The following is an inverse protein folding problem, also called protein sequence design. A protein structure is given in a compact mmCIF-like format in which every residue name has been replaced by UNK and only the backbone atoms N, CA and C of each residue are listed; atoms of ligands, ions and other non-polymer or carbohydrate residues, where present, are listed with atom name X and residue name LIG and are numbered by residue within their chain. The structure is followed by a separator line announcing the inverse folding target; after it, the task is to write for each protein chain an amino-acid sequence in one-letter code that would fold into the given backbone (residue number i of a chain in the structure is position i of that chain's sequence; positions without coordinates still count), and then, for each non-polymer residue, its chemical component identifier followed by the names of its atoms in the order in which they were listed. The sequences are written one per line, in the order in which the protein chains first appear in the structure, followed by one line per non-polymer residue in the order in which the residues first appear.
data_IF_527880863441
#
_entry.id   IF_527880863441
#
_cell.length_a   1.000
_cell.length_b   1.000
_cell.length_c   1.000
_cell.angle_alpha   90.00
_cell.angle_beta   90.00
_cell.angle_gamma   90.00
#
_symmetry.space_group_name_H-M   'P 1'
#
loop_
_entity.id
_entity.type
_entity.pdbx_description
1 polymer ?
#
# COMPACT_ATOMS: atom_id res chain seq x y z
N UNK A 1 -10.13 9.07 2.25
CA UNK A 1 -10.13 10.40 2.08
C UNK A 1 -11.19 11.09 1.82
N UNK A 2 -11.67 11.84 3.41
CA UNK A 2 -12.82 12.51 3.27
C UNK A 2 -13.00 13.85 2.33
N UNK A 3 -14.64 13.84 1.76
CA UNK A 3 -14.59 15.47 0.81
C UNK A 3 -14.03 16.58 1.45
N UNK A 4 -13.36 16.90 2.23
CA UNK A 4 -12.54 18.07 2.71
C UNK A 4 -11.14 17.84 2.39
N UNK A 5 -10.83 17.05 2.87
CA UNK A 5 -9.91 16.35 2.84
C UNK A 5 -8.98 16.58 0.89
N UNK A 6 -9.85 15.97 0.27
CA UNK A 6 -10.17 15.66 -1.00
C UNK A 6 -10.35 17.23 -2.08
N UNK A 7 -10.88 17.92 -1.25
CA UNK A 7 -10.94 19.32 -1.69
C UNK A 7 -9.79 19.81 -1.66
N UNK A 8 -8.99 20.08 -0.41
CA UNK A 8 -7.79 20.51 -0.28
C UNK A 8 -6.64 20.03 -1.04
N UNK A 9 -6.29 18.49 -1.68
CA UNK A 9 -5.54 18.34 -2.40
C UNK A 9 -6.34 18.58 -4.15
N UNK A 10 -7.40 18.55 -4.35
CA UNK A 10 -7.69 18.17 -5.85
C UNK A 10 -7.91 19.40 -6.13
N UNK A 11 -7.63 20.89 -5.51
CA UNK A 11 -8.16 22.23 -5.77
C UNK A 11 -6.69 22.56 -5.66
N UNK A 12 -5.75 22.15 -5.24
CA UNK A 12 -4.31 22.10 -5.19
C UNK A 12 -3.62 22.42 -6.74
N UNK A 13 -2.62 23.09 -6.73
CA UNK A 13 -1.82 22.90 -8.25
C UNK A 13 -0.89 22.02 -8.50
N UNK A 14 -0.29 21.30 -7.01
CA UNK A 14 0.23 19.90 -7.08
C UNK A 14 -0.43 19.13 -6.15
N UNK A 15 -0.75 17.97 -6.57
CA UNK A 15 -2.02 17.35 -5.74
C UNK A 15 -0.86 16.63 -4.64
N UNK A 16 0.36 15.77 -5.31
CA UNK A 16 1.53 15.18 -4.96
C UNK A 16 2.17 15.62 -3.46
N UNK A 17 2.28 17.03 -3.76
CA UNK A 17 2.92 17.92 -2.97
C UNK A 17 1.74 18.12 -1.41
N UNK A 18 0.27 18.38 -1.98
CA UNK A 18 -0.39 18.37 -0.82
C UNK A 18 -1.00 17.04 -0.50
N UNK A 19 -0.62 15.86 -0.97
CA UNK A 19 -0.92 14.83 -0.39
C UNK A 19 0.44 14.49 0.81
N UNK A 20 1.57 15.01 0.68
CA UNK A 20 2.87 14.83 1.17
C UNK A 20 2.45 15.68 2.89
N UNK A 21 2.12 16.59 2.32
CA UNK A 21 2.07 17.65 3.38
C UNK A 21 0.59 17.06 4.37
N UNK A 22 -0.42 16.69 3.93
CA UNK A 22 -1.27 16.28 4.48
C UNK A 22 -1.15 15.00 5.15
N UNK A 23 -0.22 14.00 4.61
CA UNK A 23 -0.62 12.77 5.43
C UNK A 23 0.87 12.22 5.13
N UNK A 24 1.96 13.03 6.00
CA UNK A 24 3.42 12.70 6.44
C UNK A 24 4.01 11.39 6.41
N UNK A 25 3.58 10.86 7.14
CA UNK A 25 3.89 9.71 7.76
C UNK A 25 3.16 8.62 6.95
N UNK A 26 2.18 8.57 5.92
CA UNK A 26 1.66 7.73 5.43
C UNK A 26 2.38 7.59 3.71
N UNK A 27 3.17 9.12 3.61
CA UNK A 27 3.80 9.67 2.34
C UNK A 27 5.26 8.04 2.54
N UNK A 28 5.57 9.00 4.18
CA UNK A 28 7.33 8.34 4.16
C UNK A 28 6.92 6.58 4.20
N UNK A 29 5.38 6.11 4.66
CA UNK A 29 5.65 5.24 4.99
C UNK A 29 5.43 3.91 3.46
N UNK A 30 4.56 4.78 2.47
CA UNK A 30 4.83 4.14 1.59
C UNK A 30 5.61 4.01 0.90
N UNK A 31 6.98 5.05 0.96
CA UNK A 31 8.14 5.43 -0.02
C UNK A 31 9.15 4.03 0.88
N UNK A 32 9.16 3.88 2.26
CA UNK A 32 9.91 2.95 2.77
C UNK A 32 9.42 1.46 2.32
N UNK A 33 8.54 0.76 2.36
CA UNK A 33 7.69 -0.01 1.76
C UNK A 33 8.05 -0.32 0.00
N UNK A 34 7.91 0.62 -0.44
CA UNK A 34 8.08 0.53 -2.19
C UNK A 34 9.62 0.26 -2.12
N UNK A 35 10.61 0.93 -1.71
CA UNK A 35 12.49 1.01 -1.22
C UNK A 35 12.33 -0.89 -1.12
N UNK A 36 11.54 -1.16 0.12
CA UNK A 36 11.97 -2.71 1.10
C UNK A 36 11.19 -3.51 0.24
N UNK A 37 10.07 -3.65 -0.74
CA UNK A 37 9.65 -4.25 -1.76
C UNK A 37 10.62 -4.64 -2.69
N UNK A 38 11.12 -3.34 -3.76
CA UNK A 38 12.81 -3.54 -4.38
C UNK A 38 14.16 -4.07 -4.31
N UNK A 39 13.66 -3.71 -3.03
CA UNK A 39 15.07 -4.36 -2.23
C UNK A 39 14.90 -6.10 -1.94
N UNK A 40 13.39 -6.22 -1.68
CA UNK A 40 13.47 -7.25 -1.35
C UNK A 40 13.87 -8.15 -0.10
N UNK A 41 13.59 -6.45 1.23
CA UNK A 41 14.16 -7.10 2.55
C UNK A 41 13.16 -7.67 3.40
N UNK A 42 13.22 -8.45 4.37
CA UNK A 42 12.81 -9.37 4.78
C UNK A 42 11.95 -8.47 5.88
N UNK A 43 10.38 -9.36 5.98
CA UNK A 43 9.73 -9.07 6.79
C UNK A 43 8.87 -10.21 7.26
N UNK A 44 8.73 -10.51 8.61
CA UNK A 44 7.96 -11.76 9.37
C UNK A 44 6.92 -11.85 8.96
N UNK A 45 5.82 -10.93 8.77
CA UNK A 45 4.29 -10.73 8.21
C UNK A 45 4.28 -11.50 6.59
N UNK A 46 5.12 -10.99 5.74
CA UNK A 46 5.25 -11.35 4.28
C UNK A 46 5.72 -12.61 4.96
N UNK A 47 6.78 -13.04 4.75
CA UNK A 47 7.30 -14.43 4.85
C UNK A 47 6.04 -15.32 5.58
N UNK A 48 5.25 -15.27 6.57
CA UNK A 48 4.30 -15.83 7.15
C UNK A 48 2.74 -16.44 5.84
N UNK A 49 3.06 -15.27 5.29
CA UNK A 49 2.02 -15.31 4.24
C UNK A 49 2.63 -15.75 3.21
N UNK A 50 3.38 -15.88 2.65
CA UNK A 50 4.12 -16.74 1.24
C UNK A 50 4.42 -18.31 2.23
N UNK A 51 4.34 -18.44 3.33
CA UNK A 51 4.43 -19.76 3.90
C UNK A 51 2.92 -20.69 3.57
N UNK A 52 2.38 -19.46 3.88
CA UNK A 52 0.45 -20.19 3.83
C UNK A 52 0.35 -20.11 1.89
N UNK A 53 0.72 -19.59 1.17
CA UNK A 53 0.26 -19.09 0.10
C UNK A 53 0.71 -19.96 -0.93
N UNK A 54 2.29 -20.23 -0.67
CA UNK A 54 2.89 -21.01 -1.39
C UNK A 54 3.99 -20.10 -2.74
N UNK A 55 4.03 -20.64 -4.27
CA UNK A 55 4.51 -19.62 -4.61
C UNK A 55 3.69 -19.44 -5.56
N UNK A 56 4.21 -18.20 -5.83
CA UNK A 56 3.16 -17.37 -6.91
C UNK A 56 4.09 -16.79 -8.23
N UNK A 57 3.54 -16.80 -9.11
CA UNK A 57 3.70 -16.51 -10.44
C UNK A 57 4.55 -14.63 -10.52
N UNK A 58 4.29 -13.75 -9.48
CA UNK A 58 3.75 -12.47 -9.47
C UNK A 58 4.67 -11.87 -8.12
N UNK A 59 5.47 -10.83 -7.93
CA UNK A 59 5.72 -10.30 -6.80
C UNK A 59 5.35 -9.54 -5.95
N UNK A 60 4.58 -10.34 -4.53
CA UNK A 60 4.24 -9.51 -3.54
C UNK A 60 5.04 -8.56 -2.29
N UNK A 61 4.92 -8.15 -1.68
CA UNK A 61 5.19 -7.72 -0.11
C UNK A 61 4.02 -7.63 0.54
N UNK A 62 3.57 -8.22 1.90
CA UNK A 62 2.70 -7.75 2.80
C UNK A 62 3.33 -6.94 4.05
N UNK A 63 3.02 -5.60 4.67
CA UNK A 63 3.07 -5.67 5.70
C UNK A 63 1.69 -5.42 6.47
N UNK A 64 2.20 -5.83 7.91
CA UNK A 64 1.06 -5.74 9.22
C UNK A 64 1.58 -4.86 9.57
N UNK A 65 0.22 -3.95 10.54
CA UNK A 65 0.00 -2.92 11.52
C UNK A 65 -0.70 -3.23 12.38
N UNK A 66 -0.65 -2.26 13.18
CA UNK A 66 -1.50 -2.28 14.49
C UNK A 66 -2.75 -1.24 13.84
N UNK A 67 -4.27 -2.22 14.29
CA UNK A 67 -5.05 -1.22 13.90
C UNK A 67 -5.56 -0.63 14.48
N UNK A 68 -4.84 0.00 15.42
CA UNK A 68 -4.69 1.74 16.65
C UNK A 68 -4.38 2.66 16.17
N UNK A 69 -3.42 2.79 15.08
CA UNK A 69 -2.86 3.86 15.02
C UNK A 69 -3.33 4.83 13.67
N UNK A 70 -2.70 6.16 14.06
CA UNK A 70 -3.43 7.25 13.17
C UNK A 70 -2.94 7.30 11.70
N UNK A 71 -2.21 6.62 11.03
CA UNK A 71 -1.45 6.13 10.17
C UNK A 71 -1.94 5.19 9.58
N UNK A 72 -2.53 3.95 9.79
CA UNK A 72 -3.40 2.35 9.33
C UNK A 72 -4.49 3.56 8.63
N UNK A 73 -5.33 4.35 9.23
CA UNK A 73 -6.25 5.25 8.77
C UNK A 73 -6.64 6.38 7.76
N UNK A 74 -5.05 7.09 7.90
CA UNK A 74 -4.21 7.62 6.83
C UNK A 74 -4.16 6.68 5.50
N UNK A 75 -3.38 5.46 5.60
CA UNK A 75 -3.19 4.93 4.75
C UNK A 75 -4.81 4.34 3.74
N UNK A 76 -5.60 4.21 4.67
CA UNK A 76 -6.83 3.94 4.18
C UNK A 76 -7.59 4.85 3.50
N UNK A 77 -6.92 6.01 3.87
CA UNK A 77 -7.58 7.09 3.85
C UNK A 77 -7.35 7.36 2.16
N UNK A 78 -6.36 7.69 1.79
CA UNK A 78 -5.14 7.60 0.86
C UNK A 78 -5.48 6.70 -0.16
N UNK A 79 -5.06 5.93 0.15
CA UNK A 79 -5.39 3.87 -0.89
C UNK A 79 -6.47 4.04 -0.98
N UNK A 80 -7.65 3.80 -0.47
CA UNK A 80 -9.09 4.35 -1.13
C UNK A 80 -9.79 5.17 -1.79
N UNK A 81 -9.07 6.25 -1.70
CA UNK A 81 -9.56 7.04 -3.04
C UNK A 81 -8.84 6.74 -4.00
N UNK A 82 -9.37 6.54 -5.91
CA UNK A 82 -9.05 5.66 -6.45
C UNK A 82 -7.68 6.98 -6.72
N UNK A 83 -7.72 8.13 -7.01
CA UNK A 83 -7.22 9.31 -7.47
C UNK A 83 -5.58 9.16 -7.27
N UNK A 84 -5.81 9.46 -5.71
CA UNK A 84 -4.32 9.68 -4.67
C UNK A 84 -3.64 8.11 -5.37
N UNK A 85 -4.43 6.77 -4.66
CA UNK A 85 -4.03 6.10 -5.05
C UNK A 85 -2.69 5.59 -6.45
N UNK A 86 -3.88 6.09 -7.75
CA UNK A 86 -3.33 5.92 -8.85
C UNK A 86 -1.66 6.94 -8.56
N UNK A 87 -2.08 7.98 -8.79
CA UNK A 87 -1.14 9.51 -8.12
C UNK A 87 0.52 8.91 -7.47
N UNK A 88 -0.09 8.34 -6.37
CA UNK A 88 1.11 7.19 -5.51
C UNK A 88 2.02 6.83 -6.05
N UNK A 89 1.13 5.26 -6.67
CA UNK A 89 1.60 4.28 -7.61
C UNK A 89 2.34 4.67 -8.81
N UNK A 90 2.17 5.56 -9.41
CA UNK A 90 2.99 6.24 -10.47
C UNK A 90 3.89 6.45 -10.23
N UNK A 91 3.93 8.00 -8.76
CA UNK A 91 4.92 8.42 -8.54
C UNK A 91 5.80 7.68 -7.88
N UNK A 92 5.57 6.56 -7.13
CA UNK A 92 6.73 5.76 -6.33
C UNK A 92 7.18 4.61 -7.12
N UNK A 93 6.65 4.31 -8.17
CA UNK A 93 7.21 4.02 -9.19
C UNK A 93 8.30 4.51 -10.13
N UNK A 94 8.07 5.78 -10.16
CA UNK A 94 8.81 6.67 -10.73
C UNK A 94 10.63 6.39 -10.32
N UNK A 95 10.24 7.16 -8.48
CA UNK A 95 11.09 6.57 -7.13
C UNK A 95 11.98 5.53 -6.97
N UNK A 96 11.44 4.61 -7.31
CA UNK A 96 12.12 3.02 -6.91
C UNK A 96 12.33 2.59 -8.49
N UNK A 97 12.04 3.14 -9.68
CA UNK A 97 12.65 2.59 -11.01
C UNK A 97 11.63 1.21 -11.32
N UNK A 98 10.29 0.93 -10.66
CA UNK A 98 10.13 -0.28 -11.14
C UNK A 98 8.61 0.09 -10.82
N UNK A 99 7.43 -0.80 -11.37
CA UNK A 99 6.34 -0.61 -11.18
C UNK A 99 5.94 -0.93 -9.67
N UNK A 100 5.13 -0.25 -8.82
CA UNK A 100 4.53 -0.59 -7.57
C UNK A 100 3.22 -0.37 -7.45
N UNK A 101 2.54 -1.29 -7.35
CA UNK A 101 1.04 -1.26 -6.70
C UNK A 101 0.23 -1.46 -5.38
N UNK A 102 -0.05 -0.64 -4.99
CA UNK A 102 -0.51 -0.74 -3.19
C UNK A 102 -1.93 -1.01 -3.41
N UNK A 103 -2.37 -1.53 -2.13
CA UNK A 103 -3.62 -2.12 -1.73
C UNK A 103 -3.48 -2.54 -0.51
N UNK A 104 -5.07 -2.13 0.18
CA UNK A 104 -4.93 -2.25 1.72
C UNK A 104 -5.31 -3.68 1.61
N UNK A 105 -5.04 -4.97 2.18
CA UNK A 105 -5.37 -6.30 2.75
C UNK A 105 -6.17 -6.22 4.18
N UNK A 106 -7.02 -6.62 4.15
CA UNK A 106 -7.52 -6.41 5.78
C UNK A 106 -7.32 -5.18 6.08
N UNK A 107 -8.21 -4.91 7.90
CA UNK A 107 -7.70 -3.68 8.61
C UNK A 107 -6.81 -3.03 8.34
N UNK A 108 -5.48 -4.05 8.79
CA UNK A 108 -4.15 -3.88 9.22
C UNK A 108 -2.98 -3.89 7.96
N UNK A 109 -3.35 -4.69 7.03
CA UNK A 109 -2.66 -5.51 5.94
C UNK A 109 -2.10 -4.24 5.27
N UNK A 110 -0.72 -4.10 4.21
CA UNK A 110 -0.77 -3.32 3.17
C UNK A 110 -0.13 -4.36 2.20
N UNK A 111 -0.67 -4.29 1.09
CA UNK A 111 -0.14 -4.98 0.08
C UNK A 111 0.98 -4.18 -0.62
N UNK A 112 1.91 -4.25 -1.60
CA UNK A 112 2.39 -3.88 -2.54
C UNK A 112 2.93 -5.11 -3.57
N UNK A 113 2.59 -5.03 -5.13
CA UNK A 113 2.73 -5.80 -5.54
C UNK A 113 3.37 -5.00 -7.00
N UNK A 114 3.75 -6.30 -8.08
CA UNK A 114 4.42 -5.54 -9.34
C UNK A 114 3.17 -5.26 -10.55
N UNK A 115 2.09 -5.72 -10.35
CA UNK A 115 1.01 -5.17 -10.84
C UNK A 115 -0.32 -5.05 -10.34
N UNK A 116 -1.27 -4.47 -10.61
CA UNK A 116 -2.97 -4.57 -10.67
C UNK A 116 -3.28 -6.06 -10.27
N UNK A 117 -3.43 -6.55 -9.12
CA UNK A 117 -3.66 -7.98 -8.84
C UNK A 117 -5.37 -8.51 -9.09
N UNK A 118 -5.46 -9.94 -10.12
CA UNK A 118 -6.96 -10.05 -9.96
C UNK A 118 -7.24 -10.67 -8.58
N UNK A 119 -8.58 -10.91 -8.99
CA UNK A 119 -9.30 -11.78 -7.48
C UNK A 119 -8.93 -12.78 -7.02
N UNK A 120 -8.29 -14.06 -7.73
CA UNK A 120 -8.08 -14.94 -7.96
C UNK A 120 -6.32 -14.73 -7.40
N UNK A 121 -5.34 -13.74 -7.70
CA UNK A 121 -4.36 -13.89 -6.93
C UNK A 121 -4.17 -13.07 -5.48
N UNK A 122 -5.62 -12.01 -5.33
CA UNK A 122 -5.58 -11.74 -4.08
C UNK A 122 -6.39 -12.48 -3.15
N UNK A 123 -7.15 -13.23 -3.58
CA UNK A 123 -8.04 -13.97 -2.25
C UNK A 123 -7.35 -14.63 -1.45
N UNK A 124 -6.22 -15.55 -2.11
CA UNK A 124 -5.60 -16.42 -1.24
C UNK A 124 -4.60 -15.39 -0.63
N UNK A 125 -4.19 -14.31 -0.78
CA UNK A 125 -3.06 -13.47 0.06
C UNK A 125 -3.91 -12.48 1.22
N UNK A 126 -5.67 -12.60 0.84
CA UNK A 126 -6.20 -12.27 2.29
C UNK A 126 -6.57 -13.17 2.93
N UNK A 127 -7.09 -14.47 3.07
CA UNK A 127 -7.70 -15.58 3.41
C UNK A 127 -6.07 -15.84 4.59
N UNK A 128 -4.94 -15.92 3.50
CA UNK A 128 -3.63 -15.85 4.57
C UNK A 128 -3.42 -14.99 6.05
N UNK A 129 -3.29 -13.63 5.37
CA UNK A 129 -3.81 -12.69 5.75
C UNK A 129 -4.50 -12.17 6.91
N UNK A 130 -5.96 -12.98 7.04
CA UNK A 130 -6.80 -13.07 7.93
C UNK A 130 -6.77 -14.19 9.05
N UNK A 131 -5.82 -15.04 8.36
CA UNK A 131 -5.52 -16.07 9.33
C UNK A 131 -4.43 -16.43 10.29
N UNK A 132 -3.10 -15.08 10.23
CA UNK A 132 -2.51 -14.59 10.99
C UNK A 132 -2.98 -13.75 11.99
N UNK A 133 -4.16 -13.18 12.00
CA UNK A 133 -4.68 -12.32 13.36
C UNK A 133 -5.26 -13.36 14.32
#
# INVERSE_FOLDING_TARGET
MDCKTATLVYQSENHLEKIQEIFPEAWKFLEEVSFAYVQKKPDKFDAAVKEIVGETPFQFRMVHRDDRDQLTKDLSDLLGDITSRLLLEKHFSEVVGQPVFFSTICCNSHLTSDHELTLEEVLPLQRAAVKLQ
#
